data_IF_481640813771
#
_entry.id   IF_481640813771
#
_cell.length_a   1.000
_cell.length_b   1.000
_cell.length_c   1.000
_cell.angle_alpha   90.00
_cell.angle_beta   90.00
_cell.angle_gamma   90.00
#
_symmetry.space_group_name_H-M   'P 1'
#
loop_
_entity.id
_entity.type
_entity.pdbx_description
1 polymer ?
#
# COMPACT_ATOMS: atom_id res chain seq x y z
N UNK A 1 -2.35 42.60 0.41
CA UNK A 1 -2.80 40.95 0.43
C UNK A 1 -2.83 40.12 0.00
N UNK A 2 -3.09 40.40 -1.25
CA UNK A 2 -2.49 39.09 -2.65
C UNK A 2 -1.22 38.43 -2.56
N UNK A 3 -0.19 39.20 -2.24
CA UNK A 3 1.41 38.49 -2.39
C UNK A 3 1.40 37.55 -1.03
N UNK A 4 0.68 37.85 0.34
CA UNK A 4 1.01 36.58 1.42
C UNK A 4 0.08 35.47 1.15
N UNK A 5 -1.17 35.52 0.44
CA UNK A 5 -1.95 34.41 0.16
C UNK A 5 -1.50 33.79 -0.70
N UNK A 6 -0.18 34.40 -2.00
CA UNK A 6 0.16 33.28 -3.05
C UNK A 6 1.81 32.52 -1.58
N UNK A 7 2.18 33.22 -1.13
CA UNK A 7 2.97 32.54 -0.50
C UNK A 7 2.63 31.29 0.69
N UNK A 8 1.38 31.81 1.10
CA UNK A 8 1.00 30.46 2.09
C UNK A 8 0.57 29.40 1.14
N UNK A 9 -0.05 29.85 0.29
CA UNK A 9 -0.60 28.54 -0.85
C UNK A 9 0.60 27.91 -1.17
N UNK A 10 2.04 28.40 -2.09
CA UNK A 10 3.42 27.97 -1.96
C UNK A 10 3.92 27.09 -0.85
N UNK A 11 3.68 27.69 0.08
CA UNK A 11 4.48 27.15 1.09
C UNK A 11 3.26 25.68 1.39
N UNK A 12 2.29 25.54 1.49
CA UNK A 12 1.52 24.46 1.88
C UNK A 12 1.98 23.22 0.51
N UNK A 13 1.72 23.84 -1.12
CA UNK A 13 2.20 22.84 -2.05
C UNK A 13 2.83 22.25 -2.08
N UNK A 14 4.76 23.19 -1.47
CA UNK A 14 5.50 22.73 -1.21
C UNK A 14 6.02 21.51 0.56
N UNK A 15 4.97 21.73 1.09
CA UNK A 15 5.20 21.14 2.47
C UNK A 15 4.05 19.59 2.21
N UNK A 16 3.29 19.92 1.43
CA UNK A 16 2.41 18.45 1.16
C UNK A 16 3.48 17.31 0.07
N UNK A 17 3.66 18.12 -0.85
CA UNK A 17 4.30 17.25 -2.02
C UNK A 17 5.73 16.51 -1.21
N UNK A 18 6.40 17.53 -0.68
CA UNK A 18 7.57 16.61 0.12
C UNK A 18 7.23 15.64 1.07
N UNK A 19 5.96 15.78 1.65
CA UNK A 19 5.97 14.56 2.70
C UNK A 19 4.58 13.68 2.06
N UNK A 20 4.14 13.75 0.56
CA UNK A 20 3.02 12.75 0.31
C UNK A 20 3.38 12.69 -1.24
N UNK A 21 4.66 12.21 -1.40
CA UNK A 21 5.00 11.93 -2.83
C UNK A 21 4.11 10.97 -3.94
N UNK A 22 3.39 11.47 -4.76
CA UNK A 22 2.49 10.54 -5.73
C UNK A 22 3.25 9.46 -6.30
N UNK A 23 4.54 9.51 -6.54
CA UNK A 23 5.67 8.47 -7.14
C UNK A 23 5.69 7.63 -6.32
N UNK A 24 5.30 6.30 -6.75
CA UNK A 24 5.87 4.87 -5.81
C UNK A 24 6.91 4.84 -5.08
N UNK A 25 8.59 4.98 -6.10
CA UNK A 25 9.62 4.60 -5.51
C UNK A 25 9.80 5.81 -4.59
N UNK A 26 9.58 7.12 -4.46
CA UNK A 26 9.98 7.85 -3.75
C UNK A 26 8.78 7.88 -2.39
N UNK A 27 7.91 7.53 -2.48
CA UNK A 27 6.70 6.83 -1.53
C UNK A 27 7.89 5.81 -0.68
N UNK A 28 8.08 5.37 -0.87
CA UNK A 28 8.79 3.54 -0.67
C UNK A 28 10.02 4.09 0.05
N UNK A 29 10.76 5.35 -0.50
CA UNK A 29 12.17 5.26 0.64
C UNK A 29 11.78 6.50 1.49
N UNK A 30 10.93 7.16 1.58
CA UNK A 30 10.41 8.22 2.55
C UNK A 30 10.11 7.13 3.78
N UNK A 31 10.38 6.21 4.46
CA UNK A 31 9.78 5.36 5.60
C UNK A 31 10.29 5.83 7.05
N UNK A 32 11.16 6.40 7.25
CA UNK A 32 11.33 7.21 8.67
C UNK A 32 10.80 8.15 9.25
N UNK A 33 10.06 9.22 7.90
CA UNK A 33 9.50 10.48 8.12
C UNK A 33 7.82 10.72 8.32
N UNK A 34 7.47 9.59 7.98
CA UNK A 34 5.94 8.99 7.48
C UNK A 34 5.33 9.23 9.59
N UNK A 35 5.77 8.66 10.17
CA UNK A 35 5.87 8.62 11.88
C UNK A 35 5.49 10.02 12.35
N UNK A 36 6.06 10.88 10.91
CA UNK A 36 6.26 12.88 11.68
C UNK A 36 5.10 13.41 10.65
N UNK A 37 4.40 12.68 9.92
CA UNK A 37 3.82 13.22 8.88
C UNK A 37 2.33 13.94 9.30
N UNK A 38 1.70 15.07 8.88
CA UNK A 38 0.46 15.62 8.90
C UNK A 38 0.18 14.44 8.95
N UNK A 39 -1.59 13.78 10.00
CA UNK A 39 -2.31 13.35 9.65
C UNK A 39 -3.32 13.47 8.55
N UNK A 40 -3.77 12.07 7.78
CA UNK A 40 -3.93 11.80 6.53
C UNK A 40 -5.29 12.92 6.10
N UNK A 41 -5.93 13.07 7.37
CA UNK A 41 -7.36 13.87 7.44
C UNK A 41 -7.22 15.20 7.16
N UNK A 42 -5.88 16.37 7.85
CA UNK A 42 -5.49 17.16 7.50
C UNK A 42 -5.01 17.55 6.25
N UNK A 43 -3.81 16.08 5.88
CA UNK A 43 -3.23 16.13 4.46
C UNK A 43 -4.29 16.32 3.13
N UNK A 44 -5.55 15.89 3.39
CA UNK A 44 -7.10 15.92 2.54
C UNK A 44 -7.48 17.69 2.47
N UNK A 45 -8.03 17.94 3.81
CA UNK A 45 -8.50 18.99 3.66
C UNK A 45 -7.35 20.09 3.25
N UNK A 46 -6.37 20.41 3.72
CA UNK A 46 -5.43 21.40 2.98
C UNK A 46 -4.63 21.22 1.92
N UNK A 47 -5.04 19.59 1.00
CA UNK A 47 -4.75 19.75 -0.02
C UNK A 47 -5.37 20.47 -0.87
N UNK A 48 -7.06 20.13 -0.69
CA UNK A 48 -7.75 20.58 -1.24
C UNK A 48 -8.47 21.45 -1.20
N UNK A 49 -7.67 22.59 -0.20
CA UNK A 49 -8.31 23.83 -0.11
C UNK A 49 -7.16 24.59 -0.45
N UNK A 50 -6.06 23.90 -1.02
CA UNK A 50 -5.03 24.41 -1.88
C UNK A 50 -4.68 23.85 -3.48
N UNK A 51 -5.81 23.39 -3.98
CA UNK A 51 -5.51 22.56 -5.09
C UNK A 51 -4.93 21.30 -5.09
N UNK A 52 -3.85 21.41 -4.27
CA UNK A 52 -2.77 19.97 -4.47
C UNK A 52 -3.52 18.66 -4.72
N UNK A 53 -4.00 18.20 -5.58
CA UNK A 53 -4.90 17.35 -6.00
C UNK A 53 -4.13 15.90 -5.83
N UNK A 54 -2.62 16.12 -6.43
CA UNK A 54 -1.81 14.78 -6.76
C UNK A 54 -1.50 14.18 -5.43
N UNK A 55 -1.53 14.31 -4.33
CA UNK A 55 -1.81 13.83 -3.15
C UNK A 55 -2.56 13.02 -2.59
N UNK A 56 -3.87 13.20 -2.82
CA UNK A 56 -5.22 12.58 -2.72
C UNK A 56 -5.87 10.93 -2.53
N UNK A 57 -4.91 10.24 -3.53
CA UNK A 57 -5.25 8.94 -3.39
C UNK A 57 -4.44 8.12 -2.36
N UNK A 58 -3.50 8.30 -2.27
CA UNK A 58 -2.54 8.41 -1.22
C UNK A 58 -2.51 8.47 0.05
N UNK A 59 -3.56 9.68 0.41
CA UNK A 59 -3.79 10.61 1.38
C UNK A 59 -5.50 9.57 2.00
N UNK A 60 -5.87 9.40 1.15
CA UNK A 60 -7.01 8.62 1.31
C UNK A 60 -6.85 7.19 1.60
N UNK A 61 -5.73 6.32 1.06
CA UNK A 61 -5.10 5.44 1.21
C UNK A 61 -4.65 5.11 2.76
N UNK A 62 -3.60 5.64 2.95
CA UNK A 62 -3.36 5.46 4.43
C UNK A 62 -4.52 6.40 5.70
N UNK A 63 -5.60 6.98 5.31
CA UNK A 63 -6.40 7.43 6.48
C UNK A 63 -7.10 5.85 6.58
N UNK A 64 -7.72 5.45 5.54
CA UNK A 64 -8.55 3.95 4.98
C UNK A 64 -7.47 3.27 6.02
N UNK A 65 -6.35 3.00 5.63
CA UNK A 65 -5.32 1.76 6.12
C UNK A 65 -5.61 2.12 8.36
N UNK A 66 -5.33 3.39 8.61
CA UNK A 66 -5.42 3.77 10.24
C UNK A 66 -6.36 3.53 10.60
N UNK A 67 -7.98 3.43 9.69
CA UNK A 67 -9.31 3.40 10.60
C UNK A 67 -9.57 1.85 10.44
N UNK A 68 -8.31 1.02 9.59
CA UNK A 68 -8.78 -0.53 10.29
C UNK A 68 -8.10 -1.36 11.75
N UNK A 69 -9.09 -1.77 11.96
CA UNK A 69 -8.67 -2.91 13.66
C UNK A 69 -7.49 -3.07 13.38
N UNK A 70 -6.97 -3.75 12.23
CA UNK A 70 -5.90 -4.54 11.98
C UNK A 70 -4.85 -3.78 12.25
N UNK A 71 -5.07 -2.68 11.58
CA UNK A 71 -4.10 -1.83 11.70
C UNK A 71 -3.40 -1.05 13.45
N UNK A 72 -4.45 -0.79 14.32
CA UNK A 72 -4.35 -0.69 15.04
C UNK A 72 -3.66 -1.56 16.38
N UNK A 73 -4.00 -3.00 15.67
CA UNK A 73 -3.47 -4.03 16.39
C UNK A 73 -2.33 -4.14 16.73
N UNK A 74 -1.68 -4.00 14.72
CA UNK A 74 -0.25 -3.82 14.09
C UNK A 74 0.61 -2.60 15.16
N UNK A 75 -0.13 -1.29 15.56
CA UNK A 75 0.90 -0.21 15.99
C UNK A 75 1.07 -0.76 17.28
N UNK A 76 -0.19 -0.96 18.11
CA UNK A 76 -0.25 -1.93 19.56
C UNK A 76 1.00 -2.53 19.74
N UNK A 77 1.28 -3.82 18.90
CA UNK A 77 2.04 -4.74 18.95
C UNK A 77 3.80 -4.16 19.07
N UNK A 78 3.83 -2.94 17.75
CA UNK A 78 5.30 -2.23 17.68
C UNK A 78 5.48 -1.14 18.66
N UNK A 79 4.50 -1.23 20.24
CA UNK A 79 4.80 0.03 20.81
C UNK A 79 4.54 1.31 20.37
N UNK A 80 3.53 1.76 19.12
CA UNK A 80 3.71 2.93 18.45
C UNK A 80 1.97 3.34 18.91
N UNK A 81 2.47 4.41 19.54
CA UNK A 81 1.27 4.96 19.69
C UNK A 81 0.87 6.37 18.69
N UNK A 82 -0.31 6.02 17.91
CA UNK A 82 -0.99 6.64 16.92
C UNK A 82 -2.12 7.40 16.88
N UNK A 83 -1.91 8.69 17.14
CA UNK A 83 -3.40 9.44 17.69
C UNK A 83 -4.03 9.26 16.27
N UNK A 84 -5.53 9.07 16.40
CA UNK A 84 -6.68 8.72 15.70
C UNK A 84 -6.48 10.16 14.55
N UNK A 85 -7.05 10.28 13.22
CA UNK A 85 -7.16 10.83 12.49
C UNK A 85 -8.22 11.54 12.44
N UNK A 86 -8.10 12.73 12.53
CA UNK A 86 -9.75 13.77 13.16
C UNK A 86 -10.21 13.91 11.56
N UNK A 87 -11.49 13.28 11.56
CA UNK A 87 -12.65 13.22 10.89
C UNK A 87 -13.23 14.17 10.43
N UNK A 88 -13.11 15.15 11.41
CA UNK A 88 -13.73 16.36 11.44
C UNK A 88 -13.43 17.70 10.17
N UNK A 89 -12.65 17.20 9.57
CA UNK A 89 -11.52 17.98 9.10
C UNK A 89 -12.08 17.83 7.90
N UNK A 90 -12.98 16.41 7.03
CA UNK A 90 -13.21 15.90 6.15
C UNK A 90 -14.86 16.67 5.66
N UNK A 91 -15.25 16.94 4.54
CA UNK A 91 -16.70 16.54 4.45
C UNK A 91 -17.24 15.20 3.80
N UNK A 92 -18.71 15.91 3.91
CA UNK A 92 -19.16 14.48 3.76
C UNK A 92 -19.24 13.35 2.80
N UNK A 93 -18.52 14.81 1.24
CA UNK A 93 -18.36 13.79 0.22
C UNK A 93 -17.16 12.73 0.91
N UNK A 94 -15.90 13.15 1.34
CA UNK A 94 -15.07 12.67 1.47
C UNK A 94 -15.02 11.43 2.46
N UNK A 95 -15.91 11.55 3.22
CA UNK A 95 -16.00 10.43 3.85
C UNK A 95 -16.34 9.27 2.92
N UNK A 96 -17.71 9.80 2.12
CA UNK A 96 -18.22 9.14 1.40
C UNK A 96 -17.32 8.01 0.34
N UNK A 97 -16.30 9.11 -0.17
CA UNK A 97 -14.74 8.42 -0.99
C UNK A 97 -14.15 7.29 -0.05
N UNK A 98 -14.03 7.87 1.01
CA UNK A 98 -13.51 7.20 2.30
C UNK A 98 -13.98 5.63 2.56
N UNK A 99 -15.08 5.88 2.83
CA UNK A 99 -15.98 4.29 3.00
C UNK A 99 -15.93 4.01 1.68
N UNK A 100 -16.83 4.06 0.40
CA UNK A 100 -16.55 3.01 -0.36
C UNK A 100 -15.76 3.01 -1.41
N UNK A 101 -14.54 3.82 -1.27
CA UNK A 101 -13.35 3.46 -1.96
C UNK A 101 -12.32 2.77 -1.09
N UNK A 102 -12.37 3.01 0.13
CA UNK A 102 -11.83 2.04 0.93
C UNK A 102 -12.67 0.31 0.79
N UNK A 103 -13.67 0.39 0.73
CA UNK A 103 -14.25 -1.10 0.13
C UNK A 103 -13.96 -1.65 -1.21
N UNK A 104 -13.63 -0.65 -1.81
CA UNK A 104 -13.63 -0.91 -3.08
C UNK A 104 -11.95 -1.28 -3.35
N UNK A 105 -10.91 -0.94 -2.58
CA UNK A 105 -9.97 -1.09 -2.21
C UNK A 105 -9.63 -2.18 -1.33
N UNK A 106 -10.19 -2.97 -0.69
CA UNK A 106 -10.08 -3.94 0.09
C UNK A 106 -10.42 -5.08 -0.62
N UNK A 107 -11.50 -5.07 -1.88
CA UNK A 107 -11.46 -6.02 -2.63
C UNK A 107 -10.34 -6.31 -3.45
N UNK A 108 -9.84 -5.43 -4.08
CA UNK A 108 -8.65 -5.17 -4.95
C UNK A 108 -7.42 -6.05 -4.39
N UNK A 109 -7.29 -5.73 -3.18
CA UNK A 109 -6.40 -6.56 -2.07
C UNK A 109 -6.70 -7.87 -2.31
N UNK A 110 -7.48 -8.34 -1.61
CA UNK A 110 -7.89 -9.79 -1.68
C UNK A 110 -7.95 -10.16 -3.09
N UNK A 111 -8.09 -9.41 -3.89
CA UNK A 111 -7.89 -10.33 -5.90
C UNK A 111 -6.39 -10.57 -6.16
N UNK A 112 -6.01 -9.15 -5.64
CA UNK A 112 -3.76 -9.22 -5.33
C UNK A 112 -3.72 -10.36 -4.64
N UNK A 113 -3.74 -10.93 -3.50
CA UNK A 113 -3.44 -11.49 -2.55
C UNK A 113 -3.99 -12.82 -3.03
N UNK A 114 -4.93 -13.40 -3.45
CA UNK A 114 -5.82 -14.56 -4.29
C UNK A 114 -4.79 -14.85 -5.28
N UNK A 115 -4.77 -14.44 -5.97
CA UNK A 115 -3.53 -14.31 -6.89
C UNK A 115 -2.36 -14.60 -7.10
N UNK A 116 -1.56 -14.23 -5.79
CA UNK A 116 -0.39 -14.40 -5.45
C UNK A 116 -0.57 -15.96 -4.71
N UNK A 117 -1.36 -15.94 -4.16
CA UNK A 117 -2.23 -17.35 -3.55
C UNK A 117 -2.37 -18.66 -4.57
N UNK A 118 -2.48 -18.37 -5.48
CA UNK A 118 -2.77 -19.25 -6.60
C UNK A 118 -1.86 -19.16 -7.82
N UNK A 119 -0.57 -18.56 -7.27
CA UNK A 119 -0.04 -18.28 -8.52
C UNK A 119 1.26 -20.16 -8.80
N UNK A 120 1.64 -20.21 -10.04
CA UNK A 120 2.08 -21.78 -10.18
C UNK A 120 3.33 -21.02 -10.94
N UNK A 121 4.56 -21.71 -10.47
CA UNK A 121 5.41 -21.74 -10.89
C UNK A 121 6.00 -22.76 -11.39
N UNK A 122 5.56 -23.90 -12.00
CA UNK A 122 5.56 -24.95 -12.05
C UNK A 122 6.26 -25.20 -13.30
N UNK A 123 6.64 -23.76 -14.47
CA UNK A 123 6.51 -24.27 -15.84
C UNK A 123 8.09 -23.64 -15.52
N UNK A 124 8.82 -22.75 -14.75
CA UNK A 124 9.74 -21.95 -14.15
C UNK A 124 10.90 -23.02 -13.64
N UNK A 125 10.14 -23.68 -12.31
CA UNK A 125 10.80 -24.25 -11.59
C UNK A 125 11.76 -25.22 -11.84
N UNK A 126 13.18 -24.83 -11.51
CA UNK A 126 14.69 -25.77 -12.00
C UNK A 126 14.22 -27.41 -11.22
N UNK A 127 13.62 -27.79 -10.71
CA UNK A 127 13.04 -29.18 -10.11
C UNK A 127 12.85 -30.38 -11.11
N UNK A 128 13.32 -30.12 -12.36
CA UNK A 128 13.46 -30.67 -13.28
C UNK A 128 15.28 -31.05 -13.36
N UNK A 129 16.06 -30.11 -12.92
CA UNK A 129 17.48 -30.69 -12.50
C UNK A 129 17.44 -31.33 -11.01
N UNK A 130 18.16 -32.73 -11.32
CA UNK A 130 18.12 -33.68 -10.43
C UNK A 130 18.81 -33.46 -9.04
N UNK A 131 19.69 -32.00 -8.82
CA UNK A 131 19.97 -31.33 -7.73
C UNK A 131 18.93 -30.64 -6.90
N UNK A 132 17.59 -30.48 -7.41
CA UNK A 132 16.57 -29.60 -6.58
C UNK A 132 15.62 -29.92 -6.66
N UNK A 133 15.37 -31.97 -5.73
CA UNK A 133 14.33 -32.83 -5.65
C UNK A 133 13.46 -31.88 -4.34
N UNK A 134 13.68 -30.99 -3.93
CA UNK A 134 12.59 -30.79 -2.87
C UNK A 134 11.95 -29.32 -3.10
N UNK A 135 12.46 -28.46 -4.65
CA UNK A 135 11.36 -27.56 -4.59
C UNK A 135 9.79 -28.05 -4.37
N UNK A 136 9.16 -27.30 -3.34
CA UNK A 136 7.81 -27.22 -3.14
C UNK A 136 6.84 -26.09 -4.35
N UNK A 137 7.72 -25.47 -5.39
CA UNK A 137 7.17 -24.65 -6.16
C UNK A 137 5.97 -25.56 -6.84
N UNK A 138 5.72 -26.56 -6.83
CA UNK A 138 4.40 -27.15 -7.62
C UNK A 138 3.21 -27.21 -7.00
N UNK A 139 3.58 -26.70 -5.85
CA UNK A 139 1.67 -26.47 -5.01
C UNK A 139 2.54 -25.04 -4.23
N UNK A 140 0.93 -24.03 -4.41
CA UNK A 140 0.63 -22.51 -4.27
C UNK A 140 0.31 -22.50 -3.05
N UNK A 141 1.21 -22.96 -1.82
CA UNK A 141 1.38 -23.19 -0.29
C UNK A 141 2.08 -22.23 0.39
N UNK A 142 3.05 -21.42 -0.37
CA UNK A 142 3.51 -19.96 0.35
C UNK A 142 2.89 -19.58 1.36
N UNK A 143 0.97 -19.01 1.39
CA UNK A 143 0.05 -18.94 2.16
C UNK A 143 -0.43 -19.84 2.97
N UNK A 144 -0.46 -21.16 2.57
CA UNK A 144 -0.95 -22.12 3.40
C UNK A 144 -0.03 -22.95 4.55
N UNK A 145 1.27 -22.46 4.59
CA UNK A 145 2.00 -22.72 5.71
C UNK A 145 1.87 -22.01 6.71
N UNK A 146 2.07 -20.35 5.86
CA UNK A 146 1.76 -19.12 6.97
C UNK A 146 0.40 -19.26 7.24
N UNK A 147 -1.12 -19.87 7.25
CA UNK A 147 -2.05 -19.61 7.57
C UNK A 147 -2.50 -20.08 9.06
N UNK A 148 -1.14 -21.30 9.39
CA UNK A 148 -1.73 -21.67 11.17
C UNK A 148 -0.03 -20.86 11.73
N UNK A 149 0.32 -20.21 11.54
CA UNK A 149 1.41 -19.52 12.38
C UNK A 149 2.39 -18.24 12.41
N UNK A 150 1.75 -17.70 11.31
CA UNK A 150 2.25 -16.16 11.13
C UNK A 150 0.91 -15.23 11.07
N UNK A 151 0.12 -15.01 12.60
CA UNK A 151 -0.85 -13.67 12.98
C UNK A 151 -0.19 -12.66 12.43
N UNK A 152 1.00 -12.36 12.50
CA UNK A 152 1.41 -10.60 11.57
C UNK A 152 1.51 -10.41 10.37
N UNK A 153 1.97 -11.92 9.70
CA UNK A 153 1.51 -11.22 8.06
C UNK A 153 0.03 -11.48 7.84
N UNK A 154 -1.09 -12.01 8.54
CA UNK A 154 -2.54 -12.10 8.71
C UNK A 154 -2.75 -10.59 8.69
N UNK A 155 -2.79 -9.92 10.25
CA UNK A 155 -2.53 -7.91 10.24
C UNK A 155 -1.80 -7.22 8.97
N UNK A 156 -0.75 -8.02 9.09
CA UNK A 156 0.15 -6.88 7.21
C UNK A 156 -0.87 -6.76 6.28
N UNK A 157 -1.67 -8.10 5.98
CA UNK A 157 -2.44 -8.41 4.36
C UNK A 157 -4.00 -7.00 4.83
N UNK A 158 -4.46 -7.25 5.71
CA UNK A 158 -5.49 -6.51 5.94
C UNK A 158 -5.30 -5.03 6.45
N UNK A 159 -4.05 -5.10 7.18
CA UNK A 159 -3.62 -3.37 8.02
C UNK A 159 -2.74 -2.67 7.10
N UNK A 160 -2.09 -3.19 6.17
CA UNK A 160 -0.60 -2.47 5.53
C UNK A 160 -0.81 -3.30 4.51
N UNK A 161 -1.60 -3.46 3.43
CA UNK A 161 -1.06 -4.85 2.33
C UNK A 161 0.45 -4.17 1.23
N UNK A 162 0.46 -2.73 1.37
CA UNK A 162 1.75 -2.40 0.58
C UNK A 162 2.70 -2.70 1.20
N UNK A 163 2.77 -2.91 2.81
CA UNK A 163 4.00 -2.78 3.61
C UNK A 163 4.28 -4.76 2.92
N UNK A 164 3.17 -5.26 3.21
CA UNK A 164 3.13 -7.03 2.87
C UNK A 164 3.78 -7.15 1.42
N UNK A 165 3.90 -6.45 0.68
CA UNK A 165 3.34 -6.82 -1.02
C UNK A 165 4.97 -6.48 -1.42
N UNK A 166 5.48 -5.51 -0.35
CA UNK A 166 6.78 -5.13 -0.56
C UNK A 166 8.03 -5.78 0.44
N UNK A 167 7.94 -6.08 1.31
CA UNK A 167 8.17 -7.38 2.06
C UNK A 167 8.90 -8.67 1.35
N UNK A 168 7.30 -9.22 0.71
CA UNK A 168 7.40 -10.34 -0.55
C UNK A 168 8.75 -9.95 -1.63
N UNK A 169 8.18 -8.36 -2.44
CA UNK A 169 9.28 -8.05 -3.48
C UNK A 169 10.64 -8.57 -2.92
N UNK A 170 11.38 -7.28 -1.77
CA UNK A 170 12.19 -7.51 -1.97
C UNK A 170 13.31 -8.40 -0.90
N UNK A 171 12.24 -10.30 -0.94
CA UNK A 171 12.38 -10.97 -0.48
C UNK A 171 12.95 -11.05 0.90
N UNK A 172 12.55 -9.40 1.83
CA UNK A 172 12.80 -9.85 3.25
C UNK A 172 12.10 -10.57 4.05
N UNK A 173 10.98 -11.49 3.63
CA UNK A 173 9.95 -12.55 4.48
C UNK A 173 10.63 -13.70 4.24
N UNK A 174 10.78 -14.59 5.14
CA UNK A 174 11.49 -16.25 5.11
C UNK A 174 10.56 -17.08 4.11
N UNK A 175 9.49 -16.75 3.19
CA UNK A 175 8.42 -17.26 2.32
C UNK A 175 9.41 -18.42 1.61
N UNK A 176 10.56 -17.95 0.92
CA UNK A 176 11.27 -18.81 0.01
C UNK A 176 11.84 -20.45 0.67
N UNK A 177 11.98 -20.62 2.08
CA UNK A 177 11.77 -21.79 2.40
C UNK A 177 11.24 -23.11 1.69
N UNK A 178 11.64 -23.28 0.87
CA UNK A 178 12.01 -24.53 -0.21
C UNK A 178 11.46 -24.21 -1.66
N UNK A 179 11.24 -23.16 -1.62
CA UNK A 179 11.67 -22.73 -3.39
C UNK A 179 13.04 -22.56 -3.65
N UNK A 180 12.93 -23.01 -4.90
CA UNK A 180 13.63 -22.62 -5.54
C UNK A 180 14.33 -21.44 -6.18
N UNK A 181 15.84 -20.93 -6.48
CA UNK A 181 15.62 -18.93 -6.73
C UNK A 181 15.40 -18.67 -7.87
N UNK A 182 14.55 -19.61 -8.69
CA UNK A 182 13.91 -19.18 -9.94
C UNK A 182 12.56 -18.80 -9.72
N UNK A 183 11.79 -20.19 -8.85
CA UNK A 183 10.92 -19.43 -8.48
C UNK A 183 10.26 -18.44 -7.54
N UNK A 184 11.45 -18.26 -6.29
CA UNK A 184 11.72 -16.70 -5.59
C UNK A 184 11.77 -15.71 -6.28
N UNK A 185 12.88 -15.69 -7.79
CA UNK A 185 12.85 -14.22 -8.67
C UNK A 185 10.78 -14.21 -9.28
N UNK A 186 11.00 -15.20 -9.79
CA UNK A 186 9.03 -15.01 -10.43
C UNK A 186 8.26 -14.87 -9.33
N UNK A 187 8.38 -15.07 -7.98
CA UNK A 187 7.21 -14.92 -7.24
C UNK A 187 7.58 -13.33 -6.34
N UNK A 188 8.34 -12.70 -6.61
CA UNK A 188 9.15 -11.79 -6.10
C UNK A 188 8.65 -10.52 -7.25
N UNK A 189 8.75 -11.22 -8.66
CA UNK A 189 8.20 -9.89 -10.02
C UNK A 189 6.73 -9.99 -9.84
N UNK A 190 5.95 -10.79 -9.51
CA UNK A 190 4.70 -11.32 -9.59
C UNK A 190 4.28 -10.25 -7.97
N UNK A 191 4.88 -10.42 -6.93
CA UNK A 191 4.42 -9.30 -5.65
C UNK A 191 4.48 -8.03 -6.17
N UNK A 192 6.10 -7.69 -6.56
CA UNK A 192 6.00 -6.12 -7.24
C UNK A 192 5.22 -5.74 -8.82
N UNK A 193 4.66 -6.58 -9.82
CA UNK A 193 3.47 -6.21 -10.25
C UNK A 193 2.54 -5.98 -9.53
N UNK A 194 2.11 -7.23 -8.96
CA UNK A 194 0.57 -6.78 -8.18
C UNK A 194 0.58 -5.12 -6.81
N UNK A 195 1.60 -5.13 -6.79
CA UNK A 195 1.96 -3.72 -5.53
C UNK A 195 1.69 -2.52 -6.27
N UNK A 196 2.41 -2.72 -8.07
CA UNK A 196 2.17 -1.68 -8.74
C UNK A 196 1.01 -1.44 -9.30
N UNK A 197 0.05 -2.74 -9.66
CA UNK A 197 -1.20 -2.89 -10.24
C UNK A 197 -2.05 -1.48 -8.78
N UNK A 198 -2.19 -2.46 -7.47
CA UNK A 198 -2.93 -2.09 -7.06
C UNK A 198 -2.23 -0.25 -6.74
N UNK A 199 -1.31 0.11 -6.40
CA UNK A 199 -0.80 1.61 -6.74
C UNK A 199 -1.50 2.50 -7.48
N UNK A 200 -1.62 1.70 -9.12
CA UNK A 200 -2.50 2.86 -10.23
C UNK A 200 -3.99 2.65 -9.78
N UNK A 201 -4.38 1.78 -8.87
CA UNK A 201 -5.87 1.38 -8.89
C UNK A 201 -6.55 2.70 -7.93
N UNK A 202 -5.63 3.39 -6.81
CA UNK A 202 -6.09 4.13 -6.02
C UNK A 202 -6.73 5.24 -6.00
N UNK A 203 -6.89 6.50 -7.43
CA UNK A 203 -7.44 7.12 -7.42
C UNK A 203 -8.73 6.89 -8.26
N UNK A 204 -8.86 5.51 -8.73
CA UNK A 204 -10.41 4.96 -9.48
C UNK A 204 -10.79 4.30 -7.71
N UNK A 205 -10.42 3.62 -7.40
CA UNK A 205 -11.28 2.98 -5.68
C UNK A 205 -11.57 4.26 -5.22
N UNK A 206 -10.96 5.56 -5.33
CA UNK A 206 -11.24 6.25 -3.86
C UNK A 206 -11.96 7.40 -5.12
N UNK A 207 -12.73 7.29 -5.84
CA UNK A 207 -13.78 7.95 -6.93
C UNK A 207 -12.63 9.34 -7.06
N UNK A 208 -11.31 9.17 -7.60
CA UNK A 208 -10.72 10.71 -7.61
C UNK A 208 -10.31 10.94 -8.51
N UNK A 209 -10.42 9.91 -9.97
CA UNK A 209 -9.84 10.52 -11.33
C UNK A 209 -10.02 12.18 -11.76
N UNK A 210 -11.70 11.88 -11.44
CA UNK A 210 -11.57 13.38 -11.99
C UNK A 210 -10.62 14.78 -11.51
N UNK A 211 -10.20 14.39 -10.41
CA UNK A 211 -9.56 15.24 -9.33
C UNK A 211 -7.52 14.93 -9.60
N UNK A 212 -7.30 13.80 -10.36
CA UNK A 212 -5.62 13.57 -10.22
C UNK A 212 -5.22 13.20 -11.91
N UNK A 213 -6.56 12.90 -12.46
CA UNK A 213 -6.01 12.22 -13.74
C UNK A 213 -5.77 10.47 -13.70
N UNK A 214 -5.90 9.79 -15.26
CA UNK A 214 -5.72 8.56 -15.31
C UNK A 214 -4.61 8.30 -15.12
N UNK A 215 -3.70 9.16 -15.33
CA UNK A 215 -2.12 8.96 -15.57
C UNK A 215 -1.08 9.28 -14.08
N UNK A 216 -2.12 9.20 -13.22
CA UNK A 216 -1.32 9.98 -11.82
C UNK A 216 -0.41 8.32 -11.34
N UNK A 217 0.93 9.08 -11.03
CA UNK A 217 2.02 7.80 -10.62
C UNK A 217 2.26 7.31 -11.25
N UNK A 218 2.64 7.66 -12.72
CA UNK A 218 2.81 7.48 -13.65
C UNK A 218 4.90 7.92 -13.93
N UNK A 219 4.81 8.92 -13.52
CA UNK A 219 5.89 10.05 -13.03
C UNK A 219 6.53 9.91 -11.99
#
# INVERSE_FOLDING_TARGET
>A
MPKVINIMHALAVRFLESRWPACMSEWEQDREHRGQHLDPARAVSIAKANSVRSILPLAFYELHTMLKAEYQTIMSRLDVHIPLPDLNLLSADDLRRLIKGGAVFDVDCKAAFARLESFDTSSTCASKDKRYKECVGHISEPFAKMKKSDERLYEYRLGRPFVLLRSLDEGLLHFSSGLCKACVELFQARAGAEKYILWKTLPKAFDLIEDVGEDWGTK
#
